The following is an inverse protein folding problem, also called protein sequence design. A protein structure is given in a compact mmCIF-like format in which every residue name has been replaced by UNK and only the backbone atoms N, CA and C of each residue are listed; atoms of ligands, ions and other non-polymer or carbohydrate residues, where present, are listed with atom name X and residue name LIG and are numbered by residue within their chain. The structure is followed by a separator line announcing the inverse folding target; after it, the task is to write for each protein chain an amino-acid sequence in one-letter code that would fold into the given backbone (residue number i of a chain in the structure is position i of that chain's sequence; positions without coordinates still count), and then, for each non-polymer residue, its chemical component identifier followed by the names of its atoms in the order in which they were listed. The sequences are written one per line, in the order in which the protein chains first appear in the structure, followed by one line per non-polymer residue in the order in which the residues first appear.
data_IF_468779928556
#
_entry.id   IF_468779928556
#
_cell.length_a   1.000
_cell.length_b   1.000
_cell.length_c   1.000
_cell.angle_alpha   90.00
_cell.angle_beta   90.00
_cell.angle_gamma   90.00
#
_symmetry.space_group_name_H-M   'P 1'
#
loop_
_entity.id
_entity.type
_entity.pdbx_description
1 polymer ?
#
# COMPACT_ATOMS: atom_id res chain seq x y z
N UNK A 1 1.34 -3.93 7.90
CA UNK A 1 0.43 -4.52 8.01
C UNK A 1 0.55 -6.21 7.13
N UNK A 2 0.22 -7.07 7.64
CA UNK A 2 0.47 -8.09 7.23
C UNK A 2 -0.25 -8.29 5.53
N UNK A 3 0.61 -9.46 4.68
CA UNK A 3 0.09 -9.43 3.50
C UNK A 3 -1.28 -9.40 3.15
N UNK A 4 -1.73 -10.74 4.13
CA UNK A 4 -3.01 -11.11 4.29
C UNK A 4 -4.34 -9.99 4.41
N UNK A 5 -3.68 -9.31 5.02
CA UNK A 5 -4.63 -8.38 5.70
C UNK A 5 -5.03 -7.46 4.31
N UNK A 6 -4.03 -7.16 3.67
CA UNK A 6 -4.16 -6.05 2.33
C UNK A 6 -4.58 -6.64 1.03
N UNK A 7 -4.69 -8.32 1.18
CA UNK A 7 -5.11 -9.46 0.39
C UNK A 7 -7.06 -9.08 0.56
N UNK A 8 -7.71 -9.14 1.80
CA UNK A 8 -8.87 -8.77 2.34
C UNK A 8 -9.68 -7.38 1.91
N UNK A 9 -8.73 -5.84 1.74
CA UNK A 9 -8.63 -5.05 1.72
C UNK A 9 -9.24 -4.73 0.28
N UNK A 10 -8.24 -5.18 -0.63
CA UNK A 10 -7.25 -5.03 -2.15
C UNK A 10 -7.30 -6.10 -2.68
N UNK A 11 -7.09 -6.28 -4.03
CA UNK A 11 -6.52 -7.08 -4.93
C UNK A 11 -5.56 -7.59 -4.66
N UNK A 12 -5.38 -9.08 -4.82
CA UNK A 12 -4.60 -10.10 -4.59
C UNK A 12 -3.18 -9.78 -5.35
N UNK A 13 -3.70 -9.19 -6.60
CA UNK A 13 -2.15 -8.97 -7.45
C UNK A 13 -1.43 -7.60 -6.84
N UNK A 14 -0.41 -7.31 -6.80
CA UNK A 14 1.19 -6.52 -7.19
C UNK A 14 1.68 -6.22 -7.28
N UNK A 15 2.84 -5.22 -7.75
CA UNK A 15 4.31 -5.36 -8.25
C UNK A 15 4.26 -3.97 -7.20
N UNK A 16 5.85 -5.21 -6.92
CA UNK A 16 6.78 -4.48 -5.65
C UNK A 16 7.84 -4.12 -6.35
N UNK A 17 8.93 -2.76 -5.56
CA UNK A 17 9.54 -1.94 -6.32
C UNK A 17 10.70 -1.60 -4.84
N UNK A 18 11.82 -1.67 -4.47
CA UNK A 18 12.80 -0.94 -4.15
C UNK A 18 12.27 0.08 -3.50
N UNK A 19 12.55 0.64 -2.37
CA UNK A 19 11.75 1.77 -1.49
C UNK A 19 13.07 3.35 -1.89
N UNK A 20 14.53 2.49 -2.49
CA UNK A 20 15.38 3.71 -3.44
C UNK A 20 14.89 4.11 -5.01
N UNK A 21 14.06 2.99 -5.27
CA UNK A 21 13.47 3.40 -6.39
C UNK A 21 12.91 4.28 -6.46
N UNK A 22 11.51 3.56 -5.87
CA UNK A 22 10.79 4.84 -5.77
C UNK A 22 10.64 6.13 -5.17
N UNK A 23 12.04 6.37 -4.27
CA UNK A 23 12.58 7.19 -3.50
C UNK A 23 12.91 8.10 -4.70
N UNK A 24 13.92 7.90 -5.62
CA UNK A 24 14.50 8.35 -6.71
C UNK A 24 13.61 8.75 -7.68
N UNK A 25 12.09 8.62 -7.66
CA UNK A 25 10.95 8.81 -8.69
C UNK A 25 10.32 9.71 -8.16
N UNK A 26 10.87 10.85 -7.38
CA UNK A 26 9.83 11.12 -6.08
C UNK A 26 8.78 10.91 -5.41
N UNK A 27 9.06 9.70 -4.86
CA UNK A 27 8.01 9.09 -4.13
C UNK A 27 8.02 9.44 -2.54
N UNK A 28 7.06 9.48 -1.45
CA UNK A 28 7.81 9.84 -0.41
C UNK A 28 6.07 9.24 0.71
N UNK A 29 6.95 9.02 1.68
CA UNK A 29 5.67 8.14 2.46
C UNK A 29 4.66 9.13 2.68
N UNK A 30 3.28 8.97 3.22
CA UNK A 30 1.97 9.37 3.23
C UNK A 30 2.01 10.14 4.72
N UNK A 31 1.64 11.71 4.75
CA UNK A 31 1.16 12.58 5.95
C UNK A 31 0.14 12.04 6.11
N UNK A 32 0.35 11.72 7.39
CA UNK A 32 -0.94 11.35 8.62
C UNK A 32 -1.59 12.95 9.00
N UNK A 33 -2.45 13.35 8.58
CA UNK A 33 -2.48 15.02 9.03
C UNK A 33 -3.62 14.85 10.03
N UNK A 34 -3.83 15.60 11.07
CA UNK A 34 -5.15 15.94 11.86
C UNK A 34 -5.67 17.31 11.09
N UNK A 35 -6.69 17.24 10.37
CA UNK A 35 -7.22 18.07 9.77
C UNK A 35 -7.73 19.72 10.33
N UNK A 36 -7.87 19.54 11.68
CA UNK A 36 -7.24 20.77 11.93
C UNK A 36 -5.94 21.51 12.09
N UNK A 37 -4.69 20.64 12.02
CA UNK A 37 -3.58 21.29 11.62
C UNK A 37 -3.68 21.34 9.75
N UNK A 38 -4.17 20.74 9.07
CA UNK A 38 -4.51 20.66 7.77
C UNK A 38 -4.59 21.80 7.05
N UNK A 39 -5.73 22.43 7.97
CA UNK A 39 -6.89 23.13 7.41
C UNK A 39 -6.26 25.00 7.56
N UNK A 40 -5.51 24.79 9.09
CA UNK A 40 -4.96 26.01 9.39
C UNK A 40 -3.92 26.77 8.96
N UNK A 41 -3.21 25.31 8.14
CA UNK A 41 -1.36 25.63 7.37
C UNK A 41 -2.02 26.06 6.32
N UNK A 42 -1.26 26.85 5.63
CA UNK A 42 -0.78 27.33 3.38
C UNK A 42 -0.22 25.91 3.42
N UNK A 43 -0.28 25.13 3.02
CA UNK A 43 0.55 24.00 2.62
C UNK A 43 0.66 24.37 0.64
N UNK A 44 2.09 23.83 0.42
CA UNK A 44 1.81 23.96 -1.13
C UNK A 44 1.30 23.27 -1.41
N UNK A 45 0.35 23.52 -2.82
CA UNK A 45 -0.18 21.97 -3.75
C UNK A 45 0.12 21.06 -3.94
N UNK A 46 2.01 20.96 -4.57
CA UNK A 46 2.89 19.85 -4.65
C UNK A 46 2.41 18.66 -3.20
N UNK A 47 2.36 18.84 -2.08
CA UNK A 47 2.24 18.19 -1.16
C UNK A 47 0.73 17.54 -1.16
N UNK A 48 -0.06 18.01 -1.63
CA UNK A 48 -1.62 17.34 -1.30
C UNK A 48 -1.76 16.34 -1.63
N UNK A 49 -0.70 15.25 -2.89
CA UNK A 49 -1.24 14.18 -3.13
C UNK A 49 -0.63 13.26 -1.95
N UNK A 50 -0.10 13.70 -1.20
CA UNK A 50 0.83 12.80 0.19
C UNK A 50 0.15 13.23 1.15
N UNK A 51 -0.88 14.15 1.29
CA UNK A 51 -1.20 13.99 2.38
C UNK A 51 -2.74 13.23 2.82
N UNK A 52 -3.12 12.47 3.75
CA UNK A 52 -4.07 11.66 4.08
C UNK A 52 -4.83 12.16 5.41
N UNK A 53 -5.69 12.58 5.73
CA UNK A 53 -6.72 12.79 7.12
C UNK A 53 -6.38 12.24 8.08
N UNK A 54 -5.93 11.99 9.11
CA UNK A 54 -5.74 10.99 10.15
C UNK A 54 -7.51 11.48 11.21
N UNK A 55 -7.97 10.79 11.38
CA UNK A 55 -9.27 11.02 12.42
C UNK A 55 -9.09 9.48 13.22
N UNK A 56 -8.55 9.42 14.13
CA UNK A 56 -8.62 8.05 14.96
C UNK A 56 -9.83 7.75 15.90
N UNK A 57 -9.70 7.12 16.20
CA UNK A 57 -11.12 6.71 17.56
C UNK A 57 -10.80 7.96 18.83
N UNK A 58 -9.95 8.46 19.16
CA UNK A 58 -10.36 8.95 19.90
C UNK A 58 -10.10 10.89 19.98
N UNK A 59 -10.16 11.25 18.61
CA UNK A 59 -10.64 12.11 17.59
C UNK A 59 -11.64 12.90 18.63
N UNK A 60 -11.59 14.23 18.45
CA UNK A 60 -12.65 14.74 19.45
C UNK A 60 -14.23 14.63 18.16
N UNK A 61 -15.50 14.68 18.51
CA UNK A 61 -16.33 14.72 17.78
C UNK A 61 -16.54 16.13 16.81
N UNK A 62 -16.17 17.36 17.32
CA UNK A 62 -15.96 18.55 16.44
C UNK A 62 -15.09 18.14 15.06
N UNK A 63 -13.88 17.32 15.53
CA UNK A 63 -13.08 16.59 14.42
C UNK A 63 -14.14 16.10 13.61
N UNK A 64 -14.60 14.80 14.57
CA UNK A 64 -15.12 13.38 13.43
C UNK A 64 -16.31 14.02 12.57
N UNK A 65 -17.28 14.93 13.26
CA UNK A 65 -18.10 15.20 12.55
C UNK A 65 -17.94 16.06 11.42
N UNK A 66 -17.14 17.05 11.19
CA UNK A 66 -16.68 17.47 10.13
C UNK A 66 -16.78 16.66 8.78
N UNK A 67 -17.29 17.33 7.91
CA UNK A 67 -17.53 17.15 6.42
C UNK A 67 -15.89 16.68 5.77
N UNK A 68 -15.24 15.47 5.28
CA UNK A 68 -16.11 14.47 4.87
C UNK A 68 -16.37 13.77 5.38
N UNK A 69 -16.18 13.73 6.84
CA UNK A 69 -15.65 11.85 8.01
C UNK A 69 -16.59 11.81 8.05
N UNK A 70 -18.03 13.18 8.78
CA UNK A 70 -19.87 12.17 9.04
C UNK A 70 -19.35 11.13 10.48
N UNK A 71 -18.29 11.69 10.93
CA UNK A 71 -18.93 10.73 12.28
C UNK A 71 -17.61 9.29 12.32
N UNK A 72 -17.06 9.18 10.86
CA UNK A 72 -16.57 7.88 10.50
C UNK A 72 -14.93 8.03 10.96
N UNK A 73 -14.11 7.00 11.59
CA UNK A 73 -12.58 7.13 11.92
C UNK A 73 -11.78 6.88 10.32
N UNK A 74 -10.86 7.43 10.23
CA UNK A 74 -9.84 7.44 9.29
C UNK A 74 -8.60 7.55 9.75
N UNK A 75 -8.34 6.10 10.04
CA UNK A 75 -6.89 6.01 10.35
C UNK A 75 -6.09 4.51 9.28
N UNK A 76 -5.39 5.43 8.83
CA UNK A 76 -4.59 3.85 7.47
C UNK A 76 -3.41 4.22 7.95
N UNK A 77 -2.80 5.09 9.03
CA UNK A 77 -1.37 4.81 9.45
C UNK A 77 -1.13 3.35 9.53
N UNK A 78 -1.26 2.84 10.12
CA UNK A 78 -1.03 0.92 9.75
C UNK A 78 -0.15 0.79 8.91
N UNK A 79 -0.86 1.34 7.47
CA UNK A 79 -0.44 1.18 5.97
C UNK A 79 1.05 1.51 5.79
N UNK A 80 1.45 2.18 6.44
CA UNK A 80 2.90 3.34 6.18
C UNK A 80 3.07 3.33 4.69
N UNK A 81 1.90 4.04 4.17
CA UNK A 81 1.88 4.21 2.74
C UNK A 81 2.90 5.03 1.53
N UNK A 82 3.29 4.80 0.40
CA UNK A 82 3.87 5.53 -0.15
C UNK A 82 3.47 6.06 -1.34
N UNK A 83 3.75 7.58 -1.53
CA UNK A 83 2.51 7.67 -2.53
C UNK A 83 3.99 8.56 -3.84
N UNK A 84 3.41 8.17 -5.06
CA UNK A 84 4.08 8.89 -5.99
C UNK A 84 2.91 9.84 -7.36
N UNK A 85 3.29 11.31 -6.83
CA UNK A 85 2.02 12.52 -6.90
C UNK A 85 1.88 12.27 -8.82
N UNK A 86 2.93 11.55 -9.47
CA UNK A 86 2.62 10.94 -11.09
C UNK A 86 2.89 9.99 -11.34
N UNK A 87 2.47 9.70 -12.78
CA UNK A 87 3.00 8.60 -13.70
C UNK A 87 4.27 8.01 -12.98
N UNK A 88 4.60 6.48 -12.76
CA UNK A 88 5.26 5.89 -12.46
C UNK A 88 5.93 4.85 -13.79
N UNK A 89 6.63 5.68 -14.84
CA UNK A 89 7.22 4.38 -15.99
C UNK A 89 8.04 3.63 -14.98
N UNK A 90 7.90 2.37 -15.54
CA UNK A 90 9.24 1.28 -15.65
C UNK A 90 9.04 0.61 -16.40
N UNK A 91 10.64 -0.30 -16.08
CA UNK A 91 11.11 -1.38 -17.24
C UNK A 91 10.97 -2.23 -15.72
N UNK A 92 10.54 -3.69 -16.90
CA UNK A 92 10.54 -5.01 -16.02
C UNK A 92 11.79 -5.39 -15.27
N UNK A 93 12.91 -4.87 -15.64
CA UNK A 93 14.09 -5.04 -14.87
C UNK A 93 14.25 -4.60 -13.39
N UNK A 94 13.36 -3.61 -13.45
CA UNK A 94 13.29 -2.66 -11.84
C UNK A 94 12.41 -3.68 -11.08
N UNK A 95 11.57 -4.19 -11.56
CA UNK A 95 10.41 -5.10 -10.70
C UNK A 95 11.38 -5.67 -9.74
N UNK A 96 11.39 -5.60 -7.94
CA UNK A 96 11.64 -6.53 -7.09
C UNK A 96 11.03 -7.85 -7.38
N UNK A 97 9.59 -7.84 -7.42
CA UNK A 97 9.06 -8.51 -7.01
C UNK A 97 7.32 -8.74 -7.65
N UNK A 98 6.39 -9.78 -8.10
CA UNK A 98 5.75 -9.63 -8.46
C UNK A 98 4.32 -10.32 -7.36
N UNK A 99 3.43 -9.96 -7.01
CA UNK A 99 2.27 -11.15 -6.08
C UNK A 99 1.65 -11.21 -7.04
N UNK A 100 0.85 -12.81 -7.39
CA UNK A 100 -0.31 -13.27 -7.93
C UNK A 100 -1.00 -13.88 -6.90
N UNK A 101 -2.56 -14.10 -6.87
CA UNK A 101 -3.03 -14.92 -6.42
C UNK A 101 -3.06 -16.44 -6.14
N UNK A 102 -2.91 -16.92 -6.90
CA UNK A 102 -2.29 -17.92 -7.70
C UNK A 102 -1.66 -18.96 -8.50
N UNK A 103 -0.97 -19.86 -7.86
CA UNK A 103 0.11 -20.31 -9.13
C UNK A 103 -0.34 -20.19 -10.22
N UNK A 104 -1.61 -20.93 -10.74
CA UNK A 104 -2.24 -21.59 -12.07
C UNK A 104 -2.07 -19.58 -12.72
N UNK A 105 -1.83 -18.30 -12.11
CA UNK A 105 -2.17 -16.93 -12.53
C UNK A 105 -1.04 -17.07 -13.62
N UNK A 106 0.31 -17.64 -13.36
CA UNK A 106 1.27 -17.99 -14.02
C UNK A 106 0.88 -17.65 -15.62
N UNK A 107 -0.06 -18.75 -15.74
CA UNK A 107 -0.07 -19.35 -16.96
C UNK A 107 -0.80 -17.72 -17.79
N UNK A 108 -1.20 -16.95 -16.95
CA UNK A 108 -1.59 -15.69 -17.66
C UNK A 108 -0.76 -14.74 -17.93
N UNK A 109 0.09 -14.74 -17.72
CA UNK A 109 1.80 -14.10 -17.98
C UNK A 109 2.03 -14.22 -18.76
N UNK A 110 2.40 -13.82 -20.35
CA UNK A 110 3.17 -13.93 -21.26
C UNK A 110 4.78 -14.17 -20.76
N UNK A 111 5.22 -15.25 -21.28
CA UNK A 111 6.63 -15.89 -21.14
C UNK A 111 7.59 -15.28 -21.15
N UNK A 112 7.50 -14.26 -22.21
CA UNK A 112 8.71 -13.38 -22.55
C UNK A 112 8.88 -12.36 -21.01
N UNK A 113 7.59 -11.67 -20.51
CA UNK A 113 7.37 -10.76 -19.72
C UNK A 113 7.90 -11.74 -17.82
N UNK A 114 7.98 -13.27 -17.76
CA UNK A 114 8.16 -13.72 -16.59
C UNK A 114 9.79 -14.14 -17.16
N UNK A 115 10.08 -13.63 -18.21
CA UNK A 115 11.90 -14.11 -18.46
C UNK A 115 12.36 -12.99 -18.16
N UNK A 116 11.77 -11.64 -18.39
CA UNK A 116 12.22 -10.70 -18.36
C UNK A 116 12.07 -9.70 -16.53
N UNK A 117 11.29 -10.60 -16.34
CA UNK A 117 11.37 -10.14 -14.50
C UNK A 117 12.20 -10.76 -13.50
N UNK A 118 12.32 -12.20 -14.10
CA UNK A 118 12.72 -13.64 -12.99
C UNK A 118 11.47 -14.16 -12.44
N UNK A 119 11.33 -15.42 -13.11
CA UNK A 119 10.70 -16.51 -12.70
C UNK A 119 10.75 -16.72 -10.85
N UNK A 120 11.49 -16.00 -10.29
CA UNK A 120 11.86 -16.46 -8.82
C UNK A 120 11.81 -15.52 -8.01
N UNK A 121 11.07 -14.00 -8.63
CA UNK A 121 10.49 -12.75 -8.45
C UNK A 121 9.07 -13.08 -8.27
N UNK A 122 8.12 -13.61 -8.81
CA UNK A 122 6.75 -13.95 -8.35
C UNK A 122 6.42 -14.99 -7.12
N UNK A 123 5.71 -14.28 -6.27
CA UNK A 123 5.11 -14.73 -4.87
C UNK A 123 3.37 -15.11 -5.25
N UNK A 124 3.12 -16.16 -4.64
CA UNK A 124 1.85 -16.48 -4.39
C UNK A 124 0.76 -16.65 -3.27
N UNK A 125 -0.30 -15.79 -3.09
CA UNK A 125 -0.82 -15.52 -2.09
C UNK A 125 -1.27 -17.28 -1.59
N UNK A 126 -1.56 -17.99 -2.00
CA UNK A 126 -2.09 -19.26 -1.59
C UNK A 126 -0.96 -20.26 -0.97
N UNK A 127 0.52 -19.43 -1.13
CA UNK A 127 1.73 -19.99 -0.05
C UNK A 127 1.48 -19.54 1.19
N UNK A 128 1.34 -17.88 1.28
CA UNK A 128 1.14 -17.44 2.42
C UNK A 128 -0.12 -17.72 3.40
N UNK A 129 -1.19 -18.26 2.57
CA UNK A 129 -2.32 -18.60 3.67
C UNK A 129 -1.91 -20.26 4.04
N UNK A 130 -1.22 -20.91 3.69
CA UNK A 130 -0.90 -21.86 3.96
C UNK A 130 -0.20 -22.10 4.84
N UNK A 131 1.08 -21.01 5.07
CA UNK A 131 1.96 -20.35 6.09
C UNK A 131 0.97 -20.17 7.08
N UNK A 132 0.28 -19.10 7.09
CA UNK A 132 -0.75 -18.43 8.08
C UNK A 132 -1.77 -19.88 9.04
N UNK A 133 -2.22 -20.73 7.88
CA UNK A 133 -3.09 -21.51 8.54
C UNK A 133 -2.02 -23.31 9.44
N UNK A 134 -0.86 -23.09 8.95
CA UNK A 134 -0.01 -24.14 9.45
C UNK A 134 0.55 -23.68 11.25
N UNK A 135 1.05 -21.46 10.60
CA UNK A 135 1.71 -21.14 11.98
C UNK A 135 0.80 -19.97 12.07
N UNK A 136 0.23 -19.49 12.68
CA UNK A 136 -1.08 -18.67 12.79
C UNK A 136 0.14 -17.77 13.52
N UNK A 137 0.40 -16.26 12.96
CA UNK A 137 1.05 -14.99 13.12
C UNK A 137 0.58 -14.85 14.23
N UNK A 138 -0.89 -14.54 15.05
CA UNK A 138 -1.42 -13.96 15.89
C UNK A 138 -0.94 -15.20 17.21
N UNK A 139 -0.59 -16.23 17.33
CA UNK A 139 -0.24 -16.96 18.23
C UNK A 139 1.19 -16.83 18.58
N UNK A 140 2.16 -15.91 17.89
CA UNK A 140 3.45 -15.65 17.86
C UNK A 140 3.78 -14.29 18.78
N UNK A 141 2.94 -13.53 19.07
CA UNK A 141 2.77 -12.13 19.91
C UNK A 141 2.70 -12.64 21.45
#
# INVERSE_FOLDING_TARGET
GSLLRHAKAYSPYGIGFTKKLIYSRGGNPVIYANPNMFNEQKWDERIYPFVTPFVPTYAPDSVKNQKPFNGKVVDFSHEREWRVAKDFPFQYKYIAFVILDKYSDMEKVPSSIVEEIGADKFIFMDTYRKIEELWPTHLME
#
